data_IF_875981114917
#
_entry.id   IF_875981114917
#
_cell.length_a   1.000
_cell.length_b   1.000
_cell.length_c   1.000
_cell.angle_alpha   90.00
_cell.angle_beta   90.00
_cell.angle_gamma   90.00
#
_symmetry.space_group_name_H-M   'P 1'
#
loop_
_entity.id
_entity.type
_entity.pdbx_description
1 polymer ?
#
# COMPACT_ATOMS: atom_id res chain seq x y z
N UNK A 1 23.62 -7.22 6.93
CA UNK A 1 21.63 -6.27 7.10
C UNK A 1 22.30 -4.93 6.70
N UNK A 2 23.20 -4.26 7.08
CA UNK A 2 23.61 -2.89 6.82
C UNK A 2 23.70 -2.35 5.31
N UNK A 3 24.38 -2.54 4.44
CA UNK A 3 24.09 -2.41 3.11
C UNK A 3 23.01 -2.83 2.75
N UNK A 4 21.98 -3.67 3.21
CA UNK A 4 21.25 -3.71 1.95
C UNK A 4 19.82 -2.08 3.32
N UNK A 5 20.16 -2.25 4.11
CA UNK A 5 19.61 -0.70 4.41
C UNK A 5 19.80 0.24 3.85
N UNK A 6 21.25 0.62 3.89
CA UNK A 6 21.54 1.73 3.46
C UNK A 6 21.35 1.84 1.57
N UNK A 7 21.27 0.73 0.71
CA UNK A 7 21.30 0.53 -0.40
C UNK A 7 19.14 1.13 -0.52
N UNK A 8 18.42 0.80 0.61
CA UNK A 8 17.07 1.09 0.10
C UNK A 8 16.98 2.82 0.60
N UNK A 9 17.73 2.88 1.62
CA UNK A 9 17.76 4.32 1.97
C UNK A 9 18.28 5.25 1.03
N UNK A 10 19.04 4.56 0.18
CA UNK A 10 20.02 5.70 -1.11
C UNK A 10 18.74 5.43 -2.27
N UNK A 11 18.02 4.28 -2.21
CA UNK A 11 16.76 4.34 -3.78
C UNK A 11 15.77 5.22 -2.96
N UNK A 12 15.22 5.30 -1.50
CA UNK A 12 14.28 6.34 -0.88
C UNK A 12 15.04 8.04 -1.36
N UNK A 13 16.41 8.11 -1.21
CA UNK A 13 16.90 9.38 -1.41
C UNK A 13 16.55 9.70 -2.98
N UNK A 14 17.08 9.00 -3.82
CA UNK A 14 16.63 9.32 -5.02
C UNK A 14 15.58 9.22 -5.59
N UNK A 15 14.48 8.93 -5.20
CA UNK A 15 13.01 8.76 -5.19
C UNK A 15 12.27 10.47 -4.87
N UNK A 16 13.03 10.51 -3.78
CA UNK A 16 12.44 12.47 -3.04
C UNK A 16 13.38 13.13 -3.97
N UNK A 17 14.79 13.06 -4.46
CA UNK A 17 15.08 13.70 -5.67
C UNK A 17 14.48 13.93 -6.52
N UNK A 18 14.04 12.89 -7.49
CA UNK A 18 13.18 13.10 -8.93
C UNK A 18 11.49 13.22 -8.58
N UNK A 19 11.17 13.75 -7.29
CA UNK A 19 10.09 14.17 -6.89
C UNK A 19 10.64 15.54 -7.04
N UNK A 20 11.27 16.14 -6.28
CA UNK A 20 12.02 17.77 -5.92
C UNK A 20 12.27 18.13 -7.32
N UNK A 21 13.11 17.08 -8.17
CA UNK A 21 13.02 17.91 -9.44
C UNK A 21 11.85 17.86 -10.51
N UNK A 22 10.72 16.87 -10.33
CA UNK A 22 10.02 16.68 -11.24
C UNK A 22 8.84 17.68 -10.41
N UNK A 23 8.87 18.55 -9.24
CA UNK A 23 7.64 19.57 -8.69
C UNK A 23 8.56 21.11 -9.67
N UNK A 24 10.16 20.86 -9.78
CA UNK A 24 10.66 22.30 -10.14
C UNK A 24 10.11 22.35 -11.83
N UNK A 25 10.50 21.27 -12.28
CA UNK A 25 10.31 21.19 -13.59
C UNK A 25 9.15 21.53 -14.27
N UNK A 26 7.58 20.67 -13.41
CA UNK A 26 6.47 21.45 -13.55
C UNK A 26 6.23 22.50 -13.20
N UNK A 27 6.62 23.60 -11.63
CA UNK A 27 6.46 24.53 -12.03
C UNK A 27 7.17 25.57 -13.23
N UNK A 28 8.49 25.22 -13.63
CA UNK A 28 8.91 25.61 -14.71
C UNK A 28 8.40 24.97 -16.27
N UNK A 29 7.62 24.63 -15.99
CA UNK A 29 6.74 24.11 -17.54
C UNK A 29 6.72 25.03 -19.15
N UNK A 30 7.37 24.66 -19.75
CA UNK A 30 6.87 25.70 -20.75
C UNK A 30 6.04 24.50 -21.81
N UNK A 31 5.63 25.18 -22.96
CA UNK A 31 4.44 24.31 -24.10
C UNK A 31 5.03 23.75 -24.99
N UNK A 32 6.76 23.28 -24.90
CA UNK A 32 7.43 22.40 -25.52
C UNK A 32 9.04 21.43 -24.76
N UNK A 33 8.15 21.03 -24.10
CA UNK A 33 9.24 20.26 -23.34
C UNK A 33 9.41 18.85 -23.95
N UNK A 34 10.67 18.73 -23.39
CA UNK A 34 10.97 17.55 -24.48
C UNK A 34 10.18 16.10 -23.69
N UNK A 35 10.84 14.87 -24.53
CA UNK A 35 10.22 13.89 -23.78
C UNK A 35 10.31 13.26 -22.09
N UNK A 36 11.74 13.53 -22.29
CA UNK A 36 12.44 13.29 -20.35
C UNK A 36 11.66 14.05 -19.38
N UNK A 37 11.46 15.44 -19.97
CA UNK A 37 11.21 16.45 -18.80
C UNK A 37 9.83 16.01 -18.74
N UNK A 38 8.94 15.79 -19.66
CA UNK A 38 7.14 14.66 -19.72
C UNK A 38 7.64 13.65 -18.57
N UNK A 39 7.99 12.71 -18.81
CA UNK A 39 8.84 11.61 -17.77
C UNK A 39 8.81 12.69 -16.18
N UNK A 40 10.01 13.31 -16.19
CA UNK A 40 9.85 13.45 -14.79
C UNK A 40 9.00 14.14 -14.26
N UNK A 41 8.44 15.11 -14.90
CA UNK A 41 7.29 15.55 -14.19
C UNK A 41 5.75 14.81 -13.88
N UNK A 42 5.97 13.22 -14.48
CA UNK A 42 4.76 12.51 -13.26
C UNK A 42 5.09 12.56 -12.03
N UNK A 43 6.41 12.71 -11.84
CA UNK A 43 6.90 12.76 -10.21
C UNK A 43 6.43 14.07 -9.88
N UNK A 44 5.92 14.94 -10.12
CA UNK A 44 5.67 16.55 -9.41
C UNK A 44 4.39 15.84 -8.47
N UNK A 45 4.51 16.71 -7.29
CA UNK A 45 3.83 16.19 -6.08
C UNK A 45 3.11 17.36 -6.20
N UNK A 46 3.25 18.70 -6.64
CA UNK A 46 2.11 19.65 -7.16
C UNK A 46 1.29 19.26 -8.29
N UNK A 47 1.21 18.51 -8.91
CA UNK A 47 0.38 17.73 -10.25
C UNK A 47 -0.24 16.87 -9.54
N UNK A 48 0.41 15.73 -9.22
CA UNK A 48 -0.35 14.57 -8.23
C UNK A 48 -1.46 15.16 -6.99
N UNK A 49 -0.92 16.12 -6.44
CA UNK A 49 -1.61 16.70 -5.12
C UNK A 49 -2.92 17.35 -6.21
N UNK A 50 -2.60 18.56 -6.89
CA UNK A 50 -3.72 19.05 -8.01
C UNK A 50 -5.10 17.61 -8.20
N UNK A 51 -4.63 17.12 -9.08
CA UNK A 51 -4.92 15.34 -9.38
C UNK A 51 -6.00 14.48 -8.33
N UNK A 52 -5.35 14.37 -7.22
CA UNK A 52 -6.14 14.06 -5.59
C UNK A 52 -6.87 14.81 -5.62
N UNK A 53 -6.93 16.39 -5.71
CA UNK A 53 -8.04 16.86 -5.02
C UNK A 53 -8.91 17.08 -6.34
N UNK A 54 -8.91 16.63 -7.06
CA UNK A 54 -9.73 16.62 -8.47
C UNK A 54 -11.59 15.43 -7.64
N UNK A 55 -12.15 16.46 -7.88
CA UNK A 55 -13.71 15.66 -7.61
C UNK A 55 -14.09 15.08 -8.96
N UNK A 56 -14.48 14.02 -8.91
CA UNK A 56 -15.09 12.97 -10.11
C UNK A 56 -16.64 13.44 -10.32
N UNK A 57 -16.63 13.72 -11.51
CA UNK A 57 -17.81 14.32 -11.53
C UNK A 57 -19.06 13.19 -12.05
N UNK A 58 -18.47 11.94 -12.31
CA UNK A 58 -19.65 10.87 -12.27
C UNK A 58 -19.92 10.52 -10.68
N UNK A 59 -21.23 10.13 -10.83
CA UNK A 59 -21.84 10.30 -9.15
C UNK A 59 -21.51 8.93 -8.71
N UNK A 60 -21.83 7.94 -9.35
CA UNK A 60 -20.92 6.01 -9.23
C UNK A 60 -19.86 5.97 -9.10
N UNK A 61 -18.59 6.90 -9.99
CA UNK A 61 -17.33 6.97 -9.60
C UNK A 61 -16.87 7.54 -8.17
N UNK A 62 -17.87 8.37 -7.72
CA UNK A 62 -17.25 9.24 -7.02
C UNK A 62 -17.90 8.71 -5.16
N UNK A 63 -18.66 7.76 -5.36
CA UNK A 63 -19.51 7.11 -4.43
C UNK A 63 -18.50 6.02 -4.26
N UNK A 64 -18.10 5.57 -5.39
CA UNK A 64 -16.80 4.33 -4.97
C UNK A 64 -15.67 4.50 -4.27
N UNK A 65 -15.18 6.56 -4.39
CA UNK A 65 -14.03 6.85 -4.19
C UNK A 65 -14.28 6.70 -2.72
N UNK A 66 -15.35 7.32 -2.28
CA UNK A 66 -15.76 7.96 -1.09
C UNK A 66 -15.61 6.30 -0.13
N UNK A 67 -16.27 5.41 -0.25
CA UNK A 67 -16.17 4.14 0.10
C UNK A 67 -15.13 3.38 0.05
N UNK A 68 -13.71 3.69 -0.97
CA UNK A 68 -12.78 2.95 -0.78
C UNK A 68 -11.77 3.97 0.07
N UNK A 69 -12.30 5.21 0.30
CA UNK A 69 -11.52 6.13 1.08
C UNK A 69 -12.17 5.90 2.70
N UNK A 70 -13.46 5.32 3.01
CA UNK A 70 -13.66 5.46 4.05
C UNK A 70 -13.11 3.88 4.27
N UNK A 71 -13.19 2.82 3.52
CA UNK A 71 -12.19 1.96 3.87
C UNK A 71 -10.48 1.59 4.76
N UNK A 72 -10.09 2.46 3.29
CA UNK A 72 -8.38 2.45 3.92
C UNK A 72 -8.46 3.14 5.28
N UNK A 73 -9.58 4.24 6.12
CA UNK A 73 -8.92 4.97 7.11
C UNK A 73 -9.94 3.43 8.27
N UNK A 74 -10.29 2.72 7.85
CA UNK A 74 -11.06 1.97 8.52
C UNK A 74 -9.66 0.84 8.86
N UNK A 75 -9.18 0.41 7.63
CA UNK A 75 -8.25 -0.35 7.48
C UNK A 75 -6.93 -0.52 8.36
N UNK A 76 -6.58 1.20 8.38
CA UNK A 76 -5.47 1.90 9.06
C UNK A 76 -5.53 1.45 10.64
N UNK A 77 -6.80 2.51 10.85
CA UNK A 77 -7.49 2.44 12.51
C UNK A 77 -7.49 0.99 13.37
N UNK A 78 -7.50 0.25 12.14
CA UNK A 78 -7.96 -1.35 12.80
C UNK A 78 -6.55 -1.92 13.01
N UNK A 79 -5.47 -1.48 12.38
CA UNK A 79 -4.53 -2.61 12.13
C UNK A 79 -3.61 -1.59 13.36
N UNK A 80 -4.04 -0.07 13.31
CA UNK A 80 -3.27 0.46 14.29
C UNK A 80 -3.95 0.01 15.73
N UNK A 81 -5.14 -0.23 16.25
CA UNK A 81 -5.48 -0.39 17.39
C UNK A 81 -4.96 -2.24 18.17
N UNK A 82 -4.71 -2.99 16.52
CA UNK A 82 -4.56 -4.42 16.73
C UNK A 82 -2.86 -4.39 16.98
N UNK A 83 -2.17 -3.27 16.75
CA UNK A 83 -0.98 -3.53 16.84
C UNK A 83 -0.37 -3.23 18.20
N UNK A 84 -1.14 -1.81 18.60
CA UNK A 84 -0.76 -1.32 20.01
C UNK A 84 -1.49 -2.50 21.12
N UNK A 85 -2.85 -2.96 20.52
CA UNK A 85 -3.29 -3.84 21.78
C UNK A 85 -2.61 -5.03 22.02
N UNK A 86 -2.17 -5.25 21.13
CA UNK A 86 -1.59 -7.15 20.84
C UNK A 86 -0.25 -6.98 21.48
N UNK A 87 1.12 -5.92 20.66
CA UNK A 87 2.50 -6.05 21.03
C UNK A 87 2.84 -5.00 21.31
N UNK A 88 1.84 -3.78 22.24
CA UNK A 88 2.56 -2.77 23.06
C UNK A 88 1.75 -3.04 24.67
N UNK A 89 0.82 -3.79 25.13
CA UNK A 89 -0.14 -3.47 26.17
C UNK A 89 0.28 -4.70 26.96
N UNK A 90 0.63 -6.18 26.25
CA UNK A 90 0.86 -7.15 26.97
C UNK A 90 -0.48 -7.80 28.34
N UNK A 91 -1.13 -6.46 28.46
CA UNK A 91 -2.07 -7.03 29.32
C UNK A 91 -3.64 -7.03 28.52
N UNK A 92 -4.10 -8.50 27.98
CA UNK A 92 -5.44 -8.82 27.65
C UNK A 92 -6.42 -8.87 28.62
N UNK A 93 -6.31 -8.60 29.52
CA UNK A 93 -7.24 -8.40 30.18
C UNK A 93 -7.64 -7.00 30.35
N UNK A 94 -7.17 -6.09 30.31
CA UNK A 94 -7.61 -4.52 30.00
C UNK A 94 -7.76 -4.52 27.99
N UNK A 95 -7.97 -5.83 26.79
CA UNK A 95 -7.98 -5.87 25.75
C UNK A 95 -9.90 -6.31 26.01
N UNK A 96 -9.84 -7.16 26.70
CA UNK A 96 -11.20 -8.04 27.50
C UNK A 96 -12.56 -6.76 27.63
N UNK A 97 -11.92 -6.06 28.27
CA UNK A 97 -12.80 -5.10 28.92
C UNK A 97 -13.11 -4.13 27.66
N UNK A 98 -12.01 -3.11 26.97
CA UNK A 98 -12.14 -2.63 25.73
C UNK A 98 -13.02 -3.11 24.64
N UNK A 99 -13.04 -4.35 24.19
CA UNK A 99 -14.00 -5.43 23.27
C UNK A 99 -15.12 -4.92 23.57
N UNK A 100 -15.55 -4.74 24.55
CA UNK A 100 -16.97 -4.74 25.41
C UNK A 100 -17.68 -3.02 24.59
N UNK A 101 -16.87 -1.92 24.18
CA UNK A 101 -17.26 -0.82 23.48
C UNK A 101 -17.17 -1.55 21.98
N UNK A 102 -18.77 -0.89 21.28
CA UNK A 102 -19.06 -1.04 19.87
C UNK A 102 -17.83 -0.71 19.37
N UNK A 103 -17.16 0.32 19.20
CA UNK A 103 -16.16 1.34 18.25
C UNK A 103 -14.95 0.19 18.58
N UNK A 104 -14.57 -0.10 19.97
CA UNK A 104 -13.37 -1.11 19.27
C UNK A 104 -13.49 -2.34 19.14
N UNK A 105 -14.53 -2.92 19.11
CA UNK A 105 -14.89 -4.34 18.75
C UNK A 105 -15.15 -3.73 16.70
N UNK A 106 -15.89 -2.76 16.20
CA UNK A 106 -15.96 -2.40 15.15
C UNK A 106 -14.32 -2.03 14.41
N UNK A 107 -13.71 -1.21 15.15
CA UNK A 107 -12.06 -0.72 14.46
C UNK A 107 -11.57 -2.37 14.73
N UNK A 108 -11.68 -2.97 15.21
CA UNK A 108 -10.80 -4.89 15.62
C UNK A 108 -11.13 -5.69 14.81
N UNK A 109 -12.76 -5.11 14.04
CA UNK A 109 -13.13 -5.83 12.70
C UNK A 109 -12.53 -5.59 11.15
N UNK A 110 -11.53 -4.82 10.96
CA UNK A 110 -10.56 -4.13 10.16
C UNK A 110 -10.75 -5.42 8.97
N UNK A 111 -10.46 -6.85 9.13
CA UNK A 111 -10.78 -7.64 7.75
C UNK A 111 -11.63 -7.39 6.79
N UNK A 112 -12.96 -6.73 7.65
CA UNK A 112 -13.91 -6.42 6.62
C UNK A 112 -14.12 -5.55 5.82
N UNK A 113 -12.78 -4.49 5.99
CA UNK A 113 -12.22 -3.20 5.21
C UNK A 113 -12.10 -3.78 4.01
N UNK A 114 -10.73 -4.42 4.14
CA UNK A 114 -9.68 -5.55 3.18
C UNK A 114 -10.83 -5.87 2.18
N UNK A 115 -11.74 -6.43 2.72
CA UNK A 115 -12.77 -6.79 1.39
C UNK A 115 -13.70 -5.94 0.69
N UNK A 116 -13.99 -4.76 1.62
CA UNK A 116 -14.79 -3.45 1.03
C UNK A 116 -13.67 -2.88 -0.30
N UNK A 117 -12.20 -3.03 0.26
CA UNK A 117 -11.40 -2.37 -0.89
C UNK A 117 -10.84 -3.16 -2.13
N UNK A 118 -11.35 -4.52 -2.11
CA UNK A 118 -11.04 -5.58 -2.61
C UNK A 118 -12.10 -5.26 -3.92
N UNK A 119 -13.75 -5.38 -3.15
CA UNK A 119 -14.99 -4.96 -3.95
C UNK A 119 -14.60 -3.68 -4.53
N UNK A 120 -14.27 -2.95 -4.27
CA UNK A 120 -14.06 -1.56 -4.93
C UNK A 120 -13.19 -1.71 -6.06
N UNK A 121 -12.24 -2.06 -6.13
CA UNK A 121 -11.39 -2.42 -7.07
C UNK A 121 -11.85 -2.76 -8.37
N UNK A 122 -12.44 -4.42 -7.58
CA UNK A 122 -12.84 -5.23 -8.66
C UNK A 122 -14.15 -4.40 -9.25
N UNK A 123 -14.85 -3.64 -9.24
CA UNK A 123 -16.46 -2.48 -9.67
C UNK A 123 -15.31 -2.03 -10.31
N UNK A 124 -14.48 -1.07 -10.21
CA UNK A 124 -13.11 -0.19 -11.22
C UNK A 124 -13.15 -1.18 -12.41
N UNK A 125 -12.39 -2.29 -11.90
CA UNK A 125 -12.18 -3.18 -13.08
C UNK A 125 -13.09 -3.33 -13.94
N UNK A 126 -14.64 -3.85 -13.55
CA UNK A 126 -14.98 -4.21 -14.35
C UNK A 126 -15.96 -2.97 -15.02
N UNK A 127 -15.94 -2.46 -15.01
CA UNK A 127 -16.19 -0.73 -15.24
C UNK A 127 -15.13 -0.71 -16.52
N UNK A 128 -14.13 -0.25 -16.33
CA UNK A 128 -12.57 -0.31 -17.01
C UNK A 128 -12.90 -1.43 -18.38
N UNK A 129 -13.66 -2.42 -18.15
CA UNK A 129 -13.28 -3.56 -18.73
C UNK A 129 -15.50 -3.53 -19.84
N UNK A 130 -15.87 -3.32 -19.32
CA UNK A 130 -17.38 -2.59 -20.30
C UNK A 130 -16.96 -2.02 -21.08
N UNK A 131 -16.23 -0.53 -21.13
CA UNK A 131 -15.57 0.12 -21.87
C UNK A 131 -14.72 -0.18 -23.02
N UNK A 132 -14.23 -1.69 -23.10
CA UNK A 132 -13.44 -1.82 -23.99
C UNK A 132 -14.27 -2.70 -24.84
N UNK A 133 -14.02 -3.74 -25.45
CA UNK A 133 -14.83 -4.37 -26.39
C UNK A 133 -14.27 -5.72 -25.41
N UNK A 134 -15.24 -6.66 -24.97
CA UNK A 134 -15.09 -8.33 -24.21
C UNK A 134 -14.20 -8.68 -24.97
N UNK A 135 -12.88 -8.79 -25.05
CA UNK A 135 -12.07 -10.14 -25.58
C UNK A 135 -11.68 -10.38 -24.11
N UNK A 136 -10.62 -11.49 -24.65
CA UNK A 136 -9.45 -11.99 -23.83
C UNK A 136 -8.44 -11.22 -23.51
N UNK A 137 -8.13 -10.42 -24.87
CA UNK A 137 -6.88 -9.73 -24.71
C UNK A 137 -7.49 -8.19 -24.14
N UNK A 138 -8.21 -7.93 -23.86
CA UNK A 138 -8.61 -6.90 -23.27
C UNK A 138 -8.76 -7.22 -21.50
N UNK A 139 -8.75 -8.35 -20.69
CA UNK A 139 -8.95 -8.70 -19.84
C UNK A 139 -7.61 -9.19 -19.52
N UNK A 140 -6.28 -9.82 -20.29
CA UNK A 140 -5.06 -9.74 -19.94
C UNK A 140 -4.22 -8.30 -19.81
N UNK A 141 -4.67 -7.69 -20.74
CA UNK A 141 -4.14 -6.27 -20.60
C UNK A 141 -4.45 -5.20 -19.33
N UNK A 142 -5.88 -5.17 -19.17
CA UNK A 142 -6.38 -4.93 -17.76
C UNK A 142 -5.78 -5.24 -16.64
N UNK A 143 -5.85 -6.87 -16.73
CA UNK A 143 -5.13 -7.43 -15.61
C UNK A 143 -3.92 -6.61 -15.48
N UNK A 144 -2.67 -7.27 -16.83
CA UNK A 144 -1.27 -6.81 -16.80
C UNK A 144 -0.97 -5.06 -16.18
N UNK A 145 -1.77 -4.17 -16.51
CA UNK A 145 -1.82 -3.05 -16.17
C UNK A 145 -2.09 -2.70 -14.62
N UNK A 146 -3.07 -3.37 -14.10
CA UNK A 146 -3.22 -3.51 -12.74
C UNK A 146 -2.14 -4.09 -11.77
N UNK A 147 -1.04 -5.06 -12.30
CA UNK A 147 0.05 -5.60 -11.99
C UNK A 147 0.91 -4.91 -11.72
N UNK A 148 0.97 -3.94 -12.82
CA UNK A 148 2.14 -3.19 -13.18
C UNK A 148 1.89 -1.92 -12.39
N UNK A 149 0.85 -0.93 -11.94
CA UNK A 149 0.47 -0.30 -10.96
C UNK A 149 1.11 -0.81 -9.24
N UNK A 150 0.62 -1.59 -9.26
CA UNK A 150 0.56 -2.49 -8.06
C UNK A 150 1.75 -2.91 -7.41
N UNK A 151 2.53 -3.58 -8.11
CA UNK A 151 3.34 -4.30 -8.14
C UNK A 151 4.54 -3.35 -7.25
N UNK A 152 4.94 -2.15 -7.94
CA UNK A 152 6.02 -1.26 -7.51
C UNK A 152 5.67 -1.00 -5.91
N UNK A 153 4.34 -0.30 -5.82
CA UNK A 153 3.74 -0.26 -3.93
C UNK A 153 4.04 -1.15 -2.66
N UNK A 154 3.71 -2.48 -3.88
CA UNK A 154 3.66 -3.73 -2.60
C UNK A 154 5.62 -3.91 -2.92
N UNK A 155 6.05 -3.49 -3.63
CA UNK A 155 7.86 -3.76 -3.27
C UNK A 155 8.58 -2.84 -2.32
N UNK A 156 7.58 -1.37 -2.53
CA UNK A 156 8.36 -0.34 -1.80
C UNK A 156 8.06 -0.97 -0.09
N UNK A 157 6.66 -1.11 0.12
CA UNK A 157 5.81 -1.63 1.38
C UNK A 157 6.83 -2.49 1.90
N UNK A 158 7.03 -3.79 1.35
CA UNK A 158 8.41 -4.67 1.61
C UNK A 158 9.71 -4.42 2.12
N UNK A 159 9.80 -3.50 1.29
CA UNK A 159 11.68 -3.16 0.99
C UNK A 159 11.05 -2.21 2.91
N UNK A 160 10.23 -1.47 2.84
CA UNK A 160 10.39 -0.44 4.18
C UNK A 160 10.35 -1.42 5.45
N UNK A 161 9.25 -2.60 5.54
CA UNK A 161 9.17 -3.47 6.61
C UNK A 161 10.39 -4.76 6.69
N UNK A 162 11.10 -4.65 5.66
CA UNK A 162 12.21 -5.05 6.00
C UNK A 162 13.41 -4.98 6.25
N UNK A 163 13.62 -4.16 5.68
CA UNK A 163 14.97 -3.18 5.71
C UNK A 163 14.85 -1.96 6.45
N UNK A 164 14.07 -1.00 6.77
CA UNK A 164 14.22 -0.02 7.62
C UNK A 164 13.15 -0.13 8.84
N UNK A 165 11.81 -0.45 8.73
CA UNK A 165 11.82 -0.89 10.25
C UNK A 165 12.08 -1.39 11.28
N UNK A 166 13.13 -2.25 10.97
CA UNK A 166 13.47 -3.31 12.34
C UNK A 166 14.34 -2.12 13.07
N UNK A 167 15.38 -0.90 11.51
CA UNK A 167 16.27 -0.36 12.11
C UNK A 167 15.66 1.34 13.11
N UNK A 168 14.20 1.42 12.65
CA UNK A 168 13.57 2.52 13.46
C UNK A 168 13.18 2.73 14.42
N UNK A 169 12.96 1.61 15.57
CA UNK A 169 12.33 0.83 16.95
C UNK A 169 13.39 0.78 17.54
N UNK A 170 13.62 0.96 18.49
CA UNK A 170 13.84 0.77 20.52
C UNK A 170 13.31 0.45 20.93
N UNK A 171 13.24 -1.01 21.51
CA UNK A 171 12.69 -1.37 22.37
C UNK A 171 13.06 -2.46 22.94
N UNK A 172 12.25 -3.18 24.27
CA UNK A 172 12.74 -4.44 24.80
C UNK A 172 12.31 -5.28 23.79
N UNK A 173 11.05 -5.57 23.44
CA UNK A 173 10.34 -6.73 22.22
C UNK A 173 10.63 -6.35 20.70
N UNK A 174 11.27 -5.10 20.53
CA UNK A 174 10.86 -4.80 19.11
C UNK A 174 11.85 -5.58 18.15
N UNK A 175 12.99 -6.04 18.71
CA UNK A 175 13.89 -6.88 18.14
C UNK A 175 13.39 -8.52 17.79
N UNK A 176 12.49 -8.98 18.68
CA UNK A 176 11.59 -10.17 18.91
C UNK A 176 10.71 -9.94 17.83
N UNK A 177 9.91 -9.15 17.87
CA UNK A 177 8.58 -8.89 17.52
C UNK A 177 9.47 -8.96 15.67
N UNK A 178 10.23 -7.74 15.30
CA UNK A 178 10.65 -7.75 13.95
C UNK A 178 11.42 -8.77 13.48
N UNK A 179 11.87 -9.73 14.20
CA UNK A 179 12.58 -11.34 14.04
C UNK A 179 11.26 -12.28 13.46
N UNK A 180 10.26 -12.24 14.36
CA UNK A 180 9.09 -13.34 13.97
C UNK A 180 8.16 -12.35 12.58
N UNK A 181 8.40 -11.04 12.59
CA UNK A 181 7.87 -10.71 11.49
C UNK A 181 8.78 -10.54 9.89
N UNK A 182 9.88 -10.71 9.63
CA UNK A 182 11.07 -11.01 9.22
C UNK A 182 11.34 -12.47 8.28
N UNK A 183 11.49 -13.36 9.57
CA UNK A 183 12.13 -14.92 9.76
C UNK A 183 11.67 -15.39 8.41
N UNK A 184 10.58 -15.21 7.52
CA UNK A 184 10.88 -16.47 6.30
C UNK A 184 10.57 -15.15 4.81
N UNK A 185 11.00 -13.85 5.24
CA UNK A 185 11.43 -12.95 4.41
C UNK A 185 12.54 -13.78 3.19
N UNK A 186 13.43 -14.10 3.75
CA UNK A 186 14.46 -14.52 2.81
C UNK A 186 14.44 -15.10 1.66
N UNK A 187 13.87 -16.35 2.26
CA UNK A 187 13.71 -17.30 0.82
C UNK A 187 11.91 -17.30 0.54
N UNK A 188 11.04 -16.33 0.66
CA UNK A 188 9.69 -16.17 0.22
C UNK A 188 9.24 -14.72 -0.28
N UNK A 189 9.94 -13.94 0.06
CA UNK A 189 9.75 -12.33 -0.74
C UNK A 189 9.26 -12.47 -1.98
N UNK A 190 9.84 -13.18 -2.82
CA UNK A 190 9.27 -12.86 -4.44
C UNK A 190 8.06 -13.67 -4.33
N UNK A 191 7.37 -14.28 -3.75
CA UNK A 191 6.06 -15.00 -3.30
C UNK A 191 5.14 -13.62 -3.17
N UNK A 192 5.64 -13.01 -2.72
CA UNK A 192 4.47 -11.47 -2.20
C UNK A 192 4.84 -10.42 -3.43
N UNK A 193 5.69 -10.60 -4.24
CA UNK A 193 5.68 -10.11 -5.41
C UNK A 193 4.78 -10.63 -6.09
N UNK A 194 4.78 -11.82 -6.52
CA UNK A 194 3.76 -12.61 -7.68
C UNK A 194 2.51 -12.93 -6.92
N UNK A 195 2.28 -12.21 -6.14
CA UNK A 195 1.05 -11.96 -5.36
C UNK A 195 -0.03 -13.51 -5.49
N UNK A 196 1.11 -14.33 -5.12
CA UNK A 196 0.75 -16.23 -5.33
C UNK A 196 0.62 -16.29 -3.41
N UNK A 197 0.49 -16.01 -2.99
CA UNK A 197 0.07 -15.63 -1.04
C UNK A 197 -0.65 -16.77 -0.96
N UNK A 198 -1.85 -16.31 -1.42
CA UNK A 198 -3.28 -16.96 -1.05
C UNK A 198 -3.20 -18.80 -1.87
N UNK A 199 -2.20 -19.11 -2.74
CA UNK A 199 -2.33 -20.15 -3.17
C UNK A 199 -1.12 -21.44 -2.32
N UNK A 200 -0.72 -20.69 -1.23
CA UNK A 200 0.42 -21.70 -0.58
C UNK A 200 0.65 -21.81 0.51
N UNK A 201 0.63 -22.74 1.48
CA UNK A 201 0.19 -23.39 2.29
C UNK A 201 0.98 -22.35 3.93
N UNK A 202 0.35 -21.99 4.84
CA UNK A 202 0.78 -21.05 5.44
C UNK A 202 1.54 -20.80 6.41
N UNK A 203 2.30 -21.73 6.19
CA UNK A 203 3.95 -22.18 6.71
C UNK A 203 5.25 -21.12 5.48
N UNK A 204 4.59 -21.33 4.65
CA UNK A 204 5.34 -20.73 3.01
C UNK A 204 4.85 -19.12 3.08
N UNK A 205 4.15 -18.75 3.89
CA UNK A 205 3.69 -17.43 3.39
C UNK A 205 4.29 -16.17 4.31
N UNK A 206 5.01 -15.38 3.88
CA UNK A 206 5.31 -13.91 4.42
C UNK A 206 4.55 -13.33 5.03
N UNK A 207 4.33 -13.35 6.22
CA UNK A 207 3.72 -12.21 7.54
C UNK A 207 3.62 -11.13 7.16
N UNK A 208 3.34 -10.22 6.31
CA UNK A 208 3.95 -9.22 6.20
C UNK A 208 2.32 -7.66 6.23
N UNK A 209 1.24 -8.38 6.39
CA UNK A 209 0.11 -7.96 7.32
C UNK A 209 -0.22 -9.07 7.81
#
# INVERSE_FOLDING_TARGET
MPNRSITFLLLLLFLCCLCVLGTISDCMSTKKDSKAVRVLQCFSVRANYASLWRIETCPLRRGLHGLRGIAVVWFITGNFVYLHSVMLTKNILLLKDMIKDIAITFALNYSLSEDTIIFVVAVFFALALERRTASLWSVVTSCAYMICHLLPLVAFCMGFVVLLLPVLGQGPSWSFEMTRFTRNCPENWWKNLLMIGNFLPRKQQVRTF
#
